data_IF_393910816643
#
_entry.id   IF_393910816643
#
_cell.length_a   1.000
_cell.length_b   1.000
_cell.length_c   1.000
_cell.angle_alpha   90.00
_cell.angle_beta   90.00
_cell.angle_gamma   90.00
#
_symmetry.space_group_name_H-M   'P 1'
#
loop_
_entity.id
_entity.type
_entity.pdbx_description
1 polymer ?
#
# COMPACT_ATOMS: atom_id res chain seq x y z
N UNK A 1 -4.47 38.51 13.45
CA UNK A 1 -4.82 37.30 13.31
C UNK A 1 -5.93 37.10 12.31
N UNK A 2 -5.72 36.61 11.05
CA UNK A 2 -6.20 36.33 9.96
C UNK A 2 -6.81 34.95 9.97
N UNK A 3 -7.54 34.43 10.29
CA UNK A 3 -8.55 32.83 10.44
C UNK A 3 -7.63 32.92 8.74
N UNK A 4 -6.80 31.82 8.65
CA UNK A 4 -6.35 30.80 7.66
C UNK A 4 -8.06 29.92 7.50
N UNK A 5 -9.10 30.15 6.88
CA UNK A 5 -10.21 29.26 6.39
C UNK A 5 -9.32 28.06 5.60
N UNK A 6 -9.91 26.89 5.81
CA UNK A 6 -9.21 25.72 5.38
C UNK A 6 -9.38 25.68 3.66
N UNK A 7 -8.93 26.37 3.14
CA UNK A 7 -8.23 26.00 1.78
C UNK A 7 -8.95 24.97 1.36
N UNK A 8 -9.67 24.52 0.08
CA UNK A 8 -10.10 23.62 -0.42
C UNK A 8 -8.86 22.89 -1.17
N UNK A 9 -8.69 21.63 -0.67
CA UNK A 9 -7.42 20.95 -1.23
C UNK A 9 -6.88 20.99 -2.70
N UNK A 10 -5.96 21.55 -3.56
CA UNK A 10 -6.20 21.78 -4.73
C UNK A 10 -6.44 20.26 -5.66
N UNK A 11 -6.17 19.97 -6.79
CA UNK A 11 -6.21 19.13 -7.50
C UNK A 11 -5.01 18.06 -7.86
N UNK A 12 -4.26 18.96 -7.65
CA UNK A 12 -2.66 18.81 -7.33
C UNK A 12 -2.52 18.08 -5.71
N UNK A 13 -2.82 19.07 -4.63
CA UNK A 13 -3.09 18.11 -3.53
C UNK A 13 -3.45 16.69 -3.55
N UNK A 14 -4.76 16.70 -3.88
CA UNK A 14 -5.37 15.19 -4.43
C UNK A 14 -4.68 14.22 -4.81
N UNK A 15 -4.04 14.31 -6.10
CA UNK A 15 -2.91 13.60 -6.85
C UNK A 15 -1.86 13.27 -5.79
N UNK A 16 -0.95 14.08 -4.90
CA UNK A 16 0.23 14.17 -4.24
C UNK A 16 -0.02 12.87 -3.39
N UNK A 17 -1.70 13.07 -2.35
CA UNK A 17 -2.44 12.13 -1.66
C UNK A 17 -2.41 11.07 -2.20
N UNK A 18 -2.91 10.68 -3.39
CA UNK A 18 -2.85 9.27 -4.47
C UNK A 18 -1.85 8.31 -4.52
N UNK A 19 -0.72 9.40 -4.98
CA UNK A 19 0.84 9.04 -5.15
C UNK A 19 0.91 8.37 -4.05
N UNK A 20 1.28 9.53 -2.91
CA UNK A 20 1.63 8.51 -1.62
C UNK A 20 1.11 7.48 -1.21
N UNK A 21 -0.13 7.66 -1.52
CA UNK A 21 -1.00 6.15 -1.17
C UNK A 21 -0.56 4.89 -1.45
N UNK A 22 -0.40 5.25 -3.26
CA UNK A 22 0.02 3.99 -4.19
C UNK A 22 1.63 3.55 -3.59
N UNK A 23 2.39 4.53 -3.11
CA UNK A 23 4.02 4.14 -2.93
C UNK A 23 4.02 3.25 -1.47
N UNK A 24 2.56 3.46 -0.76
CA UNK A 24 2.67 2.72 0.94
C UNK A 24 1.98 1.59 0.22
N UNK A 25 1.42 1.33 -0.70
CA UNK A 25 0.56 0.45 -1.07
C UNK A 25 1.62 -0.85 -1.90
N UNK A 26 2.66 -0.49 -2.71
CA UNK A 26 3.99 -0.97 -3.03
C UNK A 26 5.02 -1.58 -2.26
N UNK A 27 4.77 -0.65 -0.98
CA UNK A 27 6.08 -1.28 -0.01
C UNK A 27 5.60 -1.53 0.77
N UNK A 28 4.31 -1.83 1.19
CA UNK A 28 3.50 -2.74 1.99
C UNK A 28 3.47 -4.09 1.43
N UNK A 29 3.48 -4.18 0.00
CA UNK A 29 3.14 -5.43 -0.81
C UNK A 29 4.47 -6.39 -1.01
N UNK A 30 5.85 -5.54 -0.85
CA UNK A 30 6.96 -5.54 -0.84
C UNK A 30 7.57 -6.16 0.16
N UNK A 31 7.30 -5.50 1.11
CA UNK A 31 7.25 -6.38 2.53
C UNK A 31 6.81 -7.52 2.59
N UNK A 32 5.50 -7.64 2.50
CA UNK A 32 4.38 -9.27 2.53
C UNK A 32 5.19 -9.90 1.51
N UNK A 33 5.65 -9.71 0.41
CA UNK A 33 6.13 -11.08 -0.26
C UNK A 33 7.48 -11.23 -0.09
N UNK A 34 8.23 -10.33 0.55
CA UNK A 34 9.51 -10.49 1.35
C UNK A 34 9.49 -11.60 2.57
N UNK A 35 8.57 -10.82 3.61
CA UNK A 35 7.77 -12.18 5.09
C UNK A 35 7.75 -13.72 4.10
N UNK A 36 6.49 -13.78 3.22
CA UNK A 36 6.27 -15.15 2.57
C UNK A 36 7.33 -15.56 2.01
N UNK A 37 8.60 -14.98 1.14
CA UNK A 37 9.47 -15.97 1.14
C UNK A 37 10.60 -16.47 2.46
N UNK A 38 10.68 -15.43 3.49
CA UNK A 38 11.51 -15.96 4.31
C UNK A 38 10.92 -17.35 4.88
N UNK A 39 9.64 -17.12 4.98
CA UNK A 39 8.77 -18.21 5.68
C UNK A 39 8.85 -19.31 4.73
N UNK A 40 8.76 -19.54 3.34
CA UNK A 40 8.82 -20.64 3.16
C UNK A 40 10.10 -21.00 3.19
N UNK A 41 11.25 -20.22 3.50
CA UNK A 41 12.34 -20.35 3.76
C UNK A 41 12.85 -21.42 4.96
N UNK A 42 11.80 -20.85 5.94
CA UNK A 42 12.24 -20.99 7.66
C UNK A 42 13.05 -20.46 8.12
N UNK A 43 13.71 -18.78 7.42
CA UNK A 43 14.50 -17.51 7.51
C UNK A 43 13.81 -16.79 8.45
N UNK A 44 13.90 -16.98 10.21
CA UNK A 44 13.34 -16.10 10.67
C UNK A 44 14.77 -14.97 11.08
N UNK A 45 15.71 -14.93 10.75
CA UNK A 45 16.87 -13.90 10.61
C UNK A 45 16.22 -12.76 9.84
N UNK A 46 15.63 -13.39 8.74
CA UNK A 46 14.92 -12.52 7.48
C UNK A 46 14.07 -12.08 7.57
N UNK A 47 13.24 -12.56 8.87
CA UNK A 47 11.69 -11.22 8.94
C UNK A 47 12.19 -10.74 9.91
N UNK A 48 12.90 -10.74 11.09
CA UNK A 48 13.35 -9.73 11.86
C UNK A 48 13.86 -8.43 11.38
N UNK A 49 15.20 -9.06 10.38
CA UNK A 49 15.76 -7.68 9.45
C UNK A 49 14.32 -7.09 8.65
N UNK A 50 13.70 -7.90 8.14
CA UNK A 50 12.62 -6.79 7.81
C UNK A 50 11.49 -6.16 8.75
N UNK A 51 12.00 -6.05 9.87
CA UNK A 51 11.30 -5.55 11.22
C UNK A 51 9.93 -6.15 12.15
N UNK A 52 9.82 -7.51 11.45
CA UNK A 52 8.89 -8.28 12.59
C UNK A 52 9.34 -8.37 14.03
N UNK A 53 8.55 -8.41 15.10
CA UNK A 53 8.86 -8.35 16.06
C UNK A 53 8.57 -10.43 16.22
N UNK A 54 9.14 -10.81 17.28
CA UNK A 54 9.06 -12.67 17.18
C UNK A 54 7.75 -12.75 17.74
N UNK A 55 6.37 -12.84 18.14
CA UNK A 55 5.89 -12.60 18.21
C UNK A 55 4.96 -12.64 17.16
N UNK A 56 4.96 -11.67 16.07
CA UNK A 56 4.50 -11.35 14.72
C UNK A 56 5.38 -12.65 13.78
N UNK A 57 5.94 -13.00 14.18
CA UNK A 57 6.57 -13.97 13.08
C UNK A 57 6.04 -15.39 13.83
N UNK A 58 6.03 -15.75 14.87
CA UNK A 58 4.99 -16.80 15.76
C UNK A 58 3.51 -16.57 14.78
N UNK A 59 2.86 -15.82 14.65
CA UNK A 59 1.60 -15.31 13.97
C UNK A 59 1.41 -15.66 12.57
N UNK A 60 2.49 -15.11 11.66
CA UNK A 60 2.75 -15.14 10.37
C UNK A 60 3.19 -17.18 10.13
N UNK A 61 3.52 -17.64 11.10
CA UNK A 61 4.23 -19.28 10.83
C UNK A 61 3.02 -20.50 11.16
N UNK A 62 1.94 -19.47 11.73
CA UNK A 62 0.96 -20.05 12.25
C UNK A 62 -0.06 -20.04 10.80
N UNK A 63 -0.29 -21.59 10.81
CA UNK A 63 -1.13 -22.00 9.67
C UNK A 63 -2.75 -21.37 9.66
N UNK A 64 -2.88 -20.58 8.73
CA UNK A 64 -4.64 -20.73 8.58
C UNK A 64 -5.59 -21.71 8.26
N UNK A 65 -6.64 -21.42 8.09
CA UNK A 65 -7.54 -22.59 7.99
C UNK A 65 -7.52 -23.01 7.02
N UNK A 66 -6.78 -22.93 5.38
CA UNK A 66 -6.28 -23.91 4.48
C UNK A 66 -4.35 -24.25 5.03
N UNK A 67 -4.54 -24.33 5.72
CA UNK A 67 -2.83 -24.96 6.15
C UNK A 67 -1.36 -24.34 5.33
N UNK A 68 -1.78 -22.35 4.96
CA UNK A 68 -1.11 -21.89 4.22
C UNK A 68 -0.68 -20.94 5.44
N UNK A 69 0.80 -20.57 5.35
CA UNK A 69 1.35 -19.25 6.18
C UNK A 69 2.05 -18.28 5.58
N UNK A 70 1.76 -16.96 6.46
CA UNK A 70 2.17 -15.91 5.93
C UNK A 70 1.16 -14.92 5.95
N UNK A 71 1.76 -14.00 5.26
CA UNK A 71 0.52 -13.34 4.36
C UNK A 71 -0.71 -13.68 3.20
N UNK A 72 -1.67 -13.47 3.36
CA UNK A 72 -2.52 -14.35 2.12
C UNK A 72 -2.14 -14.11 1.02
N UNK A 73 -2.92 -14.65 -0.14
CA UNK A 73 -2.36 -14.34 -1.65
C UNK A 73 -3.62 -13.18 -1.73
N UNK A 74 -4.87 -13.50 -1.11
CA UNK A 74 -5.65 -12.20 -1.30
C UNK A 74 -5.68 -10.88 -1.13
N UNK A 75 -4.77 -10.56 0.28
CA UNK A 75 -4.19 -9.54 0.55
C UNK A 75 -2.74 -8.58 -0.10
N UNK A 76 -2.27 -9.40 -1.21
CA UNK A 76 -1.33 -9.33 -2.36
C UNK A 76 -2.00 -8.74 -3.39
N UNK A 77 -3.22 -9.68 -3.67
CA UNK A 77 -4.03 -8.97 -4.83
C UNK A 77 -4.91 -7.90 -4.68
N UNK A 78 -5.52 -7.75 -3.66
CA UNK A 78 -6.08 -6.94 -3.29
C UNK A 78 -5.24 -5.32 -3.50
N UNK A 79 -4.26 -5.32 -2.71
CA UNK A 79 -3.34 -4.44 -2.89
C UNK A 79 -2.94 -4.29 -4.27
N UNK A 80 -3.05 -4.93 -5.26
CA UNK A 80 -2.60 -4.56 -6.80
C UNK A 80 -3.93 -4.01 -7.39
N UNK A 81 -5.45 -3.78 -6.79
CA UNK A 81 -6.45 -3.80 -7.95
C UNK A 81 -6.59 -2.40 -6.88
N UNK A 82 -6.21 -2.12 -5.62
CA UNK A 82 -6.10 -0.82 -4.98
C UNK A 82 -5.40 0.38 -5.56
N UNK A 83 -4.24 -0.03 -6.34
CA UNK A 83 -2.98 0.59 -6.79
C UNK A 83 -3.37 0.69 -8.32
N UNK A 84 -3.97 -0.23 -8.69
CA UNK A 84 -4.77 0.27 -10.44
C UNK A 84 -6.01 1.23 -10.49
N UNK A 85 -6.78 1.27 -9.08
CA UNK A 85 -7.78 2.14 -9.13
C UNK A 85 -7.14 3.49 -8.34
N UNK A 86 -6.03 3.87 -7.76
CA UNK A 86 -5.95 4.57 -7.26
C UNK A 86 -5.45 5.52 -8.81
N UNK A 87 -4.36 4.90 -9.09
CA UNK A 87 -3.68 5.23 -11.08
C UNK A 87 -4.54 5.77 -11.68
N UNK A 88 -6.08 5.17 -11.86
CA UNK A 88 -6.97 5.63 -12.85
C UNK A 88 -7.45 6.78 -12.16
N UNK A 89 -7.64 6.79 -10.49
CA UNK A 89 -7.99 8.34 -10.29
C UNK A 89 -7.15 9.39 -10.52
N UNK A 90 -6.07 9.54 -10.42
CA UNK A 90 -4.58 9.99 -10.28
C UNK A 90 -5.24 10.75 -12.16
N UNK A 91 -5.28 9.83 -12.97
CA UNK A 91 -5.80 9.91 -14.71
C UNK A 91 -6.97 11.07 -14.89
N UNK A 92 -7.53 10.34 -13.90
CA UNK A 92 -9.21 11.13 -14.10
C UNK A 92 -9.16 12.44 -13.65
N UNK A 93 -8.34 12.66 -12.43
CA UNK A 93 -7.97 14.50 -12.20
C UNK A 93 -7.16 15.08 -12.80
N UNK A 94 -6.53 14.49 -13.33
CA UNK A 94 -5.53 15.10 -14.34
C UNK A 94 -6.19 15.60 -15.54
N UNK A 95 -7.35 15.09 -16.35
CA UNK A 95 -7.70 14.61 -17.35
C UNK A 95 -8.82 16.08 -17.17
N UNK A 96 -9.34 16.26 -15.73
CA UNK A 96 -10.01 17.53 -15.33
C UNK A 96 -9.32 18.62 -15.35
N UNK A 97 -8.24 18.34 -14.92
CA UNK A 97 -7.32 19.83 -14.64
C UNK A 97 -6.87 20.52 -16.03
N UNK A 98 -6.67 19.49 -16.77
CA UNK A 98 -6.50 20.02 -18.05
C UNK A 98 -7.41 20.51 -18.90
N UNK A 99 -8.74 19.81 -18.78
CA UNK A 99 -10.12 20.66 -19.47
C UNK A 99 -10.25 21.82 -18.85
N UNK A 100 -9.89 22.47 -17.61
CA UNK A 100 -10.55 23.17 -16.83
C UNK A 100 -8.93 24.11 -17.42
N UNK A 101 -8.49 24.16 -17.59
CA UNK A 101 -7.49 24.94 -18.23
C UNK A 101 -7.66 25.66 -19.59
N UNK A 102 -7.99 24.57 -20.25
CA UNK A 102 -8.34 25.09 -21.74
C UNK A 102 -9.64 26.40 -21.80
N UNK A 103 -10.33 26.73 -20.98
CA UNK A 103 -11.77 27.25 -20.59
C UNK A 103 -11.08 28.86 -20.37
#
# INVERSE_FOLDING_TARGET
MTMKQPMRPSESDAIEKLEAEIERLKASQKMMRAANTALRKGDDNALRALGFSEEHIGELKTKDFAGRVGFPQSALRNNNADIRRLKKRIAEVQTREACDADR
#
